data_IF_909989849428
#
_entry.id   IF_909989849428
#
_cell.length_a   1.000
_cell.length_b   1.000
_cell.length_c   1.000
_cell.angle_alpha   90.00
_cell.angle_beta   90.00
_cell.angle_gamma   90.00
#
_symmetry.space_group_name_H-M   'P 1'
#
loop_
_entity.id
_entity.type
_entity.pdbx_description
1 polymer ?
#
# COMPACT_ATOMS: atom_id res chain seq x y z
N UNK A 1 -29.78 32.25 25.59
CA UNK A 1 -29.36 31.63 26.43
C UNK A 1 -28.95 30.44 25.37
N UNK A 2 -30.23 29.83 24.51
CA UNK A 2 -30.26 28.59 23.94
C UNK A 2 -28.91 28.65 23.12
N UNK A 3 -28.42 29.45 22.22
CA UNK A 3 -27.08 29.90 21.48
C UNK A 3 -25.85 29.33 22.02
N UNK A 4 -25.35 29.43 23.21
CA UNK A 4 -24.31 29.50 23.55
C UNK A 4 -24.42 27.99 24.02
N UNK A 5 -25.05 27.23 24.72
CA UNK A 5 -25.43 25.68 24.47
C UNK A 5 -25.36 25.05 23.64
N UNK A 6 -25.42 25.39 21.82
CA UNK A 6 -25.34 24.69 20.99
C UNK A 6 -23.38 25.18 21.10
N UNK A 7 -23.07 26.35 20.73
CA UNK A 7 -21.48 26.44 20.96
C UNK A 7 -20.74 25.43 21.83
N UNK A 8 -21.06 25.41 23.03
CA UNK A 8 -20.66 24.52 23.83
C UNK A 8 -20.45 23.09 24.13
N UNK A 9 -21.64 22.21 23.00
CA UNK A 9 -21.47 21.29 22.59
C UNK A 9 -20.62 20.61 21.45
N UNK A 10 -20.55 21.81 20.40
CA UNK A 10 -19.68 22.02 19.31
C UNK A 10 -18.38 21.58 19.42
N UNK A 11 -17.16 22.14 20.84
CA UNK A 11 -16.05 21.91 20.82
C UNK A 11 -15.86 21.13 21.94
N UNK A 12 -16.66 20.60 22.36
CA UNK A 12 -16.63 19.09 23.53
C UNK A 12 -16.30 17.66 22.03
N UNK A 13 -17.21 18.24 21.19
CA UNK A 13 -16.75 17.10 20.09
C UNK A 13 -15.43 16.84 19.25
N UNK A 14 -15.26 18.21 19.24
CA UNK A 14 -14.37 18.53 18.12
C UNK A 14 -12.72 18.10 19.08
N UNK A 15 -12.32 18.34 20.47
CA UNK A 15 -11.79 17.88 21.43
C UNK A 15 -11.21 16.63 21.38
N UNK A 16 -12.64 15.65 21.42
CA UNK A 16 -12.87 14.26 21.84
C UNK A 16 -12.34 13.29 20.49
N UNK A 17 -11.89 13.89 19.43
CA UNK A 17 -11.04 13.71 17.72
C UNK A 17 -10.02 13.33 17.76
N UNK A 18 -9.02 14.13 18.82
CA UNK A 18 -7.76 14.17 19.13
C UNK A 18 -7.22 13.25 19.78
N UNK A 19 -7.79 12.45 21.43
CA UNK A 19 -7.53 11.49 22.14
C UNK A 19 -7.37 9.81 21.50
N UNK A 20 -8.40 9.80 20.45
CA UNK A 20 -8.14 8.61 19.89
C UNK A 20 -7.23 8.58 17.96
N UNK A 21 -6.01 8.81 18.27
CA UNK A 21 -5.47 8.74 17.42
C UNK A 21 -5.38 7.54 16.81
N UNK A 22 -6.12 7.48 15.43
CA UNK A 22 -6.31 6.18 14.76
C UNK A 22 -4.44 5.70 14.53
N UNK A 23 -3.96 4.86 15.26
CA UNK A 23 -2.90 4.31 14.65
C UNK A 23 -2.57 3.80 13.22
N UNK A 24 -2.71 4.33 12.14
CA UNK A 24 -2.71 4.14 10.74
C UNK A 24 -1.83 2.75 11.05
N UNK A 25 -2.38 1.55 10.74
CA UNK A 25 -1.83 0.56 10.45
C UNK A 25 -0.49 0.56 9.71
N UNK A 26 0.93 0.54 9.70
CA UNK A 26 1.91 0.54 8.52
C UNK A 26 1.08 -0.67 7.60
N UNK A 27 1.18 -0.11 6.04
CA UNK A 27 1.01 -1.03 5.07
C UNK A 27 1.74 -1.73 4.85
N UNK A 28 1.08 -3.24 4.52
CA UNK A 28 1.87 -4.11 4.37
C UNK A 28 2.33 -3.92 2.57
N UNK A 29 4.07 -4.18 3.06
CA UNK A 29 4.76 -4.26 1.84
C UNK A 29 4.81 -5.17 1.15
N UNK A 30 4.50 -5.52 -0.14
CA UNK A 30 4.37 -6.22 -0.79
C UNK A 30 4.96 -6.09 -2.06
N UNK A 31 6.58 -7.03 -2.38
CA UNK A 31 7.14 -7.00 -4.15
C UNK A 31 6.53 -7.75 -4.60
N UNK A 32 6.71 -7.63 -6.01
CA UNK A 32 6.92 -8.54 -7.42
C UNK A 32 8.18 -8.62 -8.01
N UNK A 33 8.59 -9.60 -8.46
CA UNK A 33 9.27 -9.85 -9.69
C UNK A 33 9.01 -10.52 -10.59
N UNK A 34 8.97 -10.14 -11.86
CA UNK A 34 8.68 -10.36 -13.16
C UNK A 34 9.94 -10.75 -14.38
N UNK A 35 9.95 -11.86 -15.01
CA UNK A 35 11.03 -12.64 -15.58
C UNK A 35 10.84 -11.54 -16.71
N UNK A 36 9.61 -11.01 -17.58
CA UNK A 36 10.16 -10.30 -18.21
C UNK A 36 9.25 -8.98 -18.34
N UNK A 37 8.76 -7.91 -19.17
CA UNK A 37 8.80 -7.02 -19.54
C UNK A 37 6.96 -6.75 -19.06
N UNK A 38 6.47 -5.95 -18.83
CA UNK A 38 4.65 -5.69 -18.32
C UNK A 38 4.54 -5.44 -19.75
N UNK A 39 5.31 -5.33 -20.58
CA UNK A 39 4.74 -5.31 -21.97
C UNK A 39 4.49 -6.28 -23.07
N UNK A 40 4.57 -7.22 -22.41
CA UNK A 40 4.39 -8.95 -22.74
C UNK A 40 3.38 -9.29 -23.47
N UNK A 41 2.17 -8.35 -23.31
CA UNK A 41 0.61 -8.72 -23.21
C UNK A 41 0.57 -10.26 -23.24
N UNK A 42 0.92 -10.68 -22.27
CA UNK A 42 1.35 -12.72 -21.88
C UNK A 42 1.20 -12.67 -20.08
N UNK A 43 2.39 -13.91 -19.89
CA UNK A 43 2.87 -13.76 -18.29
C UNK A 43 2.65 -12.86 -17.75
N UNK A 44 3.98 -11.81 -17.85
CA UNK A 44 4.13 -11.04 -17.03
C UNK A 44 2.95 -9.84 -16.80
N UNK A 45 1.92 -9.41 -17.95
CA UNK A 45 0.74 -8.86 -17.88
C UNK A 45 -0.16 -9.25 -17.04
N UNK A 46 -0.42 -10.42 -17.15
CA UNK A 46 -1.62 -10.69 -16.23
C UNK A 46 -1.48 -11.24 -14.74
N UNK A 47 0.42 -11.18 -14.81
CA UNK A 47 0.46 -10.92 -13.11
C UNK A 47 0.69 -9.52 -12.64
N UNK A 48 0.93 -8.36 -13.74
CA UNK A 48 -0.07 -7.08 -13.56
C UNK A 48 -0.80 -6.52 -13.35
N UNK A 49 -1.42 -7.14 -14.40
CA UNK A 49 -3.17 -7.19 -13.36
C UNK A 49 -3.47 -7.24 -12.51
N UNK A 50 -2.69 -8.57 -11.63
CA UNK A 50 -3.31 -9.34 -10.58
C UNK A 50 -3.01 -8.70 -9.48
N UNK A 51 -1.77 -7.69 -9.52
CA UNK A 51 -1.19 -7.06 -8.72
C UNK A 51 -2.08 -5.44 -8.77
N UNK A 52 -2.42 -5.06 -9.34
CA UNK A 52 -3.05 -3.51 -10.05
C UNK A 52 -5.01 -4.23 -9.01
N UNK A 53 -4.83 -5.57 -9.18
CA UNK A 53 -6.55 -5.83 -8.89
C UNK A 53 -6.17 -6.05 -7.07
N UNK A 54 -5.08 -6.62 -6.30
CA UNK A 54 -5.01 -6.89 -5.51
C UNK A 54 -4.75 -5.03 -4.55
N UNK A 55 -4.32 -4.21 -5.70
CA UNK A 55 -4.18 -2.74 -5.19
C UNK A 55 -5.74 -2.33 -5.07
N UNK A 56 -6.44 -2.54 -5.77
CA UNK A 56 -8.00 -1.82 -5.94
C UNK A 56 -8.37 -2.97 -4.52
N UNK A 57 -8.28 -3.78 -4.36
CA UNK A 57 -9.05 -4.50 -3.40
C UNK A 57 -8.69 -3.95 -1.72
N UNK A 58 -7.35 -3.64 -1.70
CA UNK A 58 -6.69 -3.49 -0.33
C UNK A 58 -6.61 -2.50 0.11
N UNK A 59 -6.60 -1.11 -1.10
CA UNK A 59 -6.40 -0.17 -1.03
C UNK A 59 -5.26 0.16 -0.03
N UNK A 60 -5.67 1.19 1.21
CA UNK A 60 -4.53 2.22 2.05
C UNK A 60 -3.73 0.36 3.13
N UNK A 61 -4.14 -1.01 2.75
CA UNK A 61 -3.69 -1.75 3.78
C UNK A 61 -2.51 -1.85 3.27
N UNK A 62 -2.42 -1.63 1.92
CA UNK A 62 -0.84 -2.45 0.87
C UNK A 62 -0.23 -1.40 0.28
N UNK A 63 1.07 -1.38 0.21
CA UNK A 63 2.26 -0.84 -0.84
C UNK A 63 2.45 -1.37 -1.45
N UNK A 64 2.60 -1.72 -2.80
CA UNK A 64 3.53 -2.38 -3.86
C UNK A 64 4.22 -2.10 -4.78
N UNK A 65 5.49 -2.78 -4.91
CA UNK A 65 6.40 -2.56 -5.75
C UNK A 65 6.81 -3.85 -6.65
N UNK A 66 7.05 -3.24 -7.83
CA UNK A 66 7.51 -3.92 -8.79
C UNK A 66 8.79 -4.08 -9.33
N UNK A 67 9.68 -5.24 -10.05
CA UNK A 67 10.55 -4.93 -11.23
C UNK A 67 10.25 -5.87 -11.96
N UNK A 68 10.72 -5.65 -13.26
CA UNK A 68 10.64 -6.21 -14.13
C UNK A 68 12.18 -6.74 -14.99
N UNK A 69 11.93 -7.69 -16.19
CA UNK A 69 13.42 -7.97 -16.51
C UNK A 69 14.30 -8.52 -15.71
N UNK A 70 14.31 -9.29 -14.50
CA UNK A 70 14.19 -10.06 -13.62
C UNK A 70 15.32 -11.06 -14.19
N UNK A 71 16.35 -11.73 -14.61
CA UNK A 71 16.60 -12.90 -15.29
C UNK A 71 16.79 -13.76 -14.03
N UNK A 72 16.82 -14.99 -14.21
CA UNK A 72 16.78 -16.51 -13.22
C UNK A 72 18.22 -15.92 -12.71
N UNK A 73 18.38 -17.20 -11.67
CA UNK A 73 19.46 -17.06 -10.57
C UNK A 73 20.33 -16.37 -10.03
N UNK A 74 21.53 -15.66 -9.95
CA UNK A 74 22.33 -14.71 -9.30
C UNK A 74 21.37 -13.48 -9.08
N UNK A 75 20.86 -13.37 -10.31
CA UNK A 75 20.10 -11.77 -10.36
C UNK A 75 18.85 -12.07 -9.66
N UNK A 76 18.43 -12.50 -10.05
CA UNK A 76 16.62 -13.03 -9.47
C UNK A 76 17.20 -13.14 -7.38
N UNK A 77 18.27 -13.72 -6.98
CA UNK A 77 18.40 -13.21 -5.86
C UNK A 77 18.81 -12.26 -5.30
N UNK A 78 19.31 -11.26 -5.81
CA UNK A 78 19.88 -10.01 -5.76
C UNK A 78 18.71 -9.17 -5.79
N UNK A 79 17.55 -9.35 -6.36
CA UNK A 79 16.53 -8.73 -6.89
C UNK A 79 15.94 -8.71 -5.92
N UNK A 80 15.25 -10.14 -5.19
CA UNK A 80 14.24 -10.33 -4.32
C UNK A 80 15.20 -9.70 -3.13
N UNK A 81 16.53 -10.34 -2.58
CA UNK A 81 17.05 -9.28 -1.59
C UNK A 81 17.19 -8.00 -1.33
N UNK A 82 17.16 -7.33 -2.98
CA UNK A 82 16.85 -5.62 -2.52
C UNK A 82 15.55 -5.22 -1.98
N UNK A 83 14.79 -6.26 -2.50
CA UNK A 83 13.03 -5.65 -2.12
C UNK A 83 12.76 -6.02 -0.43
N UNK A 84 13.39 -7.22 -0.50
CA UNK A 84 13.05 -7.72 1.19
C UNK A 84 13.69 -6.43 2.34
N UNK A 85 14.83 -5.91 1.62
CA UNK A 85 15.62 -4.89 2.69
C UNK A 85 15.16 -3.74 2.41
N UNK A 86 14.59 -3.46 1.49
CA UNK A 86 13.31 -1.75 1.28
C UNK A 86 12.25 -2.10 2.17
N UNK A 87 11.97 -2.49 3.35
CA UNK A 87 11.47 -2.91 4.46
C UNK A 87 10.20 -3.95 4.33
#
# INVERSE_FOLDING_TARGET
MRKLLIAATAVVLTAGASLFGASAAEKLKVGFIYLGPVGDFGWTYQHELARQALVKEFGDKIETTYLENVSEGPDAERSIEQLVRAG
#
